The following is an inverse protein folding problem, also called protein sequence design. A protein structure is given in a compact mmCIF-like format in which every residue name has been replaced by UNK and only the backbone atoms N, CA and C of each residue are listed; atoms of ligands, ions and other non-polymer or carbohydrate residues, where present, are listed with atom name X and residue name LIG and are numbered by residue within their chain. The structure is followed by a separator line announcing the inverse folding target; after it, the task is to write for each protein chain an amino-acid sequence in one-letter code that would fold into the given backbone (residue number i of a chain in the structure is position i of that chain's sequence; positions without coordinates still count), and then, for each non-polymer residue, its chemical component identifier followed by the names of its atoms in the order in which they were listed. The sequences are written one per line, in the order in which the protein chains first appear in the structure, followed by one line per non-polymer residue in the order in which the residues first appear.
data_IF_978218374943
#
_entry.id   IF_978218374943
#
_cell.length_a   1.000
_cell.length_b   1.000
_cell.length_c   1.000
_cell.angle_alpha   90.00
_cell.angle_beta   90.00
_cell.angle_gamma   90.00
#
_symmetry.space_group_name_H-M   'P 1'
#
loop_
_entity.id
_entity.type
_entity.pdbx_description
1 polymer ?
#
# COMPACT_ATOMS: atom_id res chain seq x y z
N UNK A 1 1.88 -29.03 21.58
CA UNK A 1 0.82 -28.38 22.37
C UNK A 1 -0.13 -28.27 20.67
N UNK A 2 -1.18 -29.19 20.99
CA UNK A 2 -2.39 -28.89 19.78
C UNK A 2 -3.62 -27.57 20.35
N UNK A 3 -3.37 -26.81 19.72
CA UNK A 3 -4.53 -25.40 19.55
C UNK A 3 -5.61 -26.08 19.10
N UNK A 4 -6.62 -25.64 20.20
CA UNK A 4 -8.21 -25.59 19.24
C UNK A 4 -7.80 -24.70 18.02
N UNK A 5 -9.45 -25.08 16.93
CA UNK A 5 -9.21 -24.56 15.59
C UNK A 5 -9.58 -23.18 15.64
N UNK A 6 -10.23 -22.28 16.70
CA UNK A 6 -10.53 -21.09 17.04
C UNK A 6 -9.47 -20.62 17.77
N UNK A 7 -8.78 -20.75 18.36
CA UNK A 7 -7.08 -20.27 18.31
C UNK A 7 -6.61 -20.51 17.71
N UNK A 8 -6.31 -21.15 16.54
CA UNK A 8 -5.31 -21.25 15.41
C UNK A 8 -5.83 -20.30 14.80
N UNK A 9 -7.22 -19.66 14.36
CA UNK A 9 -8.07 -18.55 13.79
C UNK A 9 -7.43 -17.37 13.66
N UNK A 10 -7.56 -17.27 15.27
CA UNK A 10 -7.26 -15.92 15.81
C UNK A 10 -5.40 -15.33 15.39
N UNK A 11 -4.84 -16.62 16.20
CA UNK A 11 -3.36 -16.22 15.73
C UNK A 11 -3.10 -16.23 13.95
N UNK A 12 -3.84 -16.80 13.11
CA UNK A 12 -3.79 -16.46 11.28
C UNK A 12 -4.16 -15.11 11.43
N UNK A 13 -5.53 -14.35 12.10
CA UNK A 13 -5.16 -13.28 11.43
C UNK A 13 -4.80 -12.11 12.36
N UNK A 14 -4.40 -12.94 13.68
CA UNK A 14 -3.06 -11.68 14.06
C UNK A 14 -1.68 -11.87 13.41
N UNK A 15 -1.27 -12.96 12.75
CA UNK A 15 -0.36 -13.03 12.34
C UNK A 15 -0.60 -12.22 10.25
N UNK A 16 -1.55 -12.15 9.81
CA UNK A 16 -2.27 -11.26 9.09
C UNK A 16 -1.66 -9.76 9.09
N UNK A 17 -2.56 -9.34 10.39
CA UNK A 17 -2.68 -8.18 10.28
C UNK A 17 -1.11 -7.33 11.17
N UNK A 18 0.24 -8.68 11.43
CA UNK A 18 1.43 -8.00 11.31
C UNK A 18 2.42 -7.91 10.19
N UNK A 19 1.50 -8.49 9.14
CA UNK A 19 2.71 -8.50 7.46
C UNK A 19 1.76 -7.34 7.32
N UNK A 20 0.36 -7.58 6.57
CA UNK A 20 -0.37 -5.83 6.12
C UNK A 20 0.42 -4.72 7.08
N UNK A 21 0.41 -4.51 8.11
CA UNK A 21 0.98 -3.46 9.18
C UNK A 21 1.97 -3.32 8.52
N UNK A 22 3.20 -4.17 8.52
CA UNK A 22 4.83 -4.35 8.09
C UNK A 22 4.96 -3.39 6.81
N UNK A 23 4.05 -4.18 6.44
CA UNK A 23 4.20 -3.62 4.65
C UNK A 23 3.90 -2.25 4.70
N UNK A 24 2.56 -1.81 4.99
CA UNK A 24 1.79 -0.28 5.06
C UNK A 24 2.92 0.31 5.54
N UNK A 25 3.23 0.18 6.77
CA UNK A 25 4.26 0.84 7.57
C UNK A 25 5.86 1.35 7.00
N UNK A 26 5.70 0.49 6.20
CA UNK A 26 7.06 0.04 5.00
C UNK A 26 7.20 1.15 4.05
N UNK A 27 6.30 0.40 3.38
CA UNK A 27 5.94 1.55 1.75
C UNK A 27 5.85 2.98 2.60
N UNK A 28 4.78 2.97 3.75
CA UNK A 28 4.77 4.87 4.24
C UNK A 28 6.19 5.63 4.16
N UNK A 29 6.83 4.43 5.22
CA UNK A 29 7.83 5.27 5.95
C UNK A 29 9.44 5.27 4.55
N UNK A 30 9.25 4.56 4.03
CA UNK A 30 10.33 4.54 3.22
C UNK A 30 10.05 5.33 1.59
N UNK A 31 8.88 4.45 0.89
CA UNK A 31 8.65 5.26 -0.21
C UNK A 31 7.95 6.39 0.36
N UNK A 32 7.32 6.65 0.88
CA UNK A 32 6.30 7.59 0.99
C UNK A 32 7.68 8.85 1.57
N UNK A 33 8.59 8.93 2.11
CA UNK A 33 9.60 9.90 2.46
C UNK A 33 10.28 10.30 1.49
N UNK A 34 10.60 9.48 0.19
CA UNK A 34 11.44 9.49 -0.94
C UNK A 34 10.19 10.55 -1.72
N UNK A 35 9.09 10.41 -2.01
CA UNK A 35 8.28 10.72 -2.91
C UNK A 35 7.77 12.12 -1.99
N UNK A 36 7.79 12.08 -0.92
CA UNK A 36 7.84 13.39 -0.73
C UNK A 36 9.06 14.58 -0.43
N UNK A 37 10.06 13.94 -0.59
CA UNK A 37 11.02 15.05 -0.93
C UNK A 37 10.75 15.37 -2.43
N UNK A 38 10.77 15.00 -2.96
CA UNK A 38 10.66 14.49 -4.68
C UNK A 38 9.22 16.11 -4.88
N UNK A 39 8.28 15.61 -3.85
CA UNK A 39 6.88 16.52 -4.21
C UNK A 39 7.43 18.17 -3.43
N UNK A 40 8.25 18.07 -2.79
CA UNK A 40 9.29 19.70 -1.88
C UNK A 40 10.35 19.65 -3.41
N UNK A 41 10.11 19.00 -4.10
CA UNK A 41 11.10 19.53 -5.64
C UNK A 41 12.95 19.70 -4.70
N UNK A 42 13.27 19.36 -3.71
CA UNK A 42 14.38 18.95 -3.01
C UNK A 42 15.67 18.55 -3.93
N UNK A 43 17.08 19.37 -3.16
CA UNK A 43 17.93 19.45 -4.44
C UNK A 43 18.56 17.50 -4.88
N UNK A 44 18.64 17.03 -3.84
CA UNK A 44 18.77 15.75 -3.83
C UNK A 44 17.70 14.32 -3.49
N UNK A 45 17.18 13.91 -4.53
CA UNK A 45 16.00 12.27 -3.97
C UNK A 45 16.55 11.21 -3.95
N UNK A 46 16.10 10.38 -3.33
CA UNK A 46 16.09 8.86 -3.87
C UNK A 46 14.60 8.35 -5.14
N UNK A 47 15.12 8.17 -6.04
CA UNK A 47 13.27 8.13 -6.85
C UNK A 47 13.33 6.38 -7.08
N UNK A 48 12.41 5.68 -6.33
CA UNK A 48 11.81 4.70 -7.19
C UNK A 48 10.21 4.53 -7.53
N UNK A 49 10.11 4.26 -8.68
CA UNK A 49 8.88 4.18 -9.10
C UNK A 49 8.08 3.14 -8.95
N UNK A 50 8.31 1.95 -8.42
CA UNK A 50 8.01 0.83 -7.45
C UNK A 50 8.09 1.19 -6.19
N UNK A 51 8.26 2.57 -5.55
CA UNK A 51 8.12 2.48 -4.37
C UNK A 51 6.44 3.56 -4.28
N UNK A 52 6.51 4.29 -5.24
CA UNK A 52 4.86 5.38 -5.94
C UNK A 52 4.16 4.39 -6.05
N UNK A 53 4.34 3.51 -7.18
CA UNK A 53 3.16 2.65 -6.93
C UNK A 53 2.81 1.86 -5.75
N UNK A 54 3.73 1.34 -4.86
CA UNK A 54 3.22 0.56 -3.39
C UNK A 54 2.66 1.34 -2.96
N UNK A 55 2.70 2.98 -2.81
CA UNK A 55 2.26 3.71 -1.81
C UNK A 55 0.69 3.74 -2.69
N UNK A 56 0.48 3.86 -3.60
CA UNK A 56 -0.68 3.63 -4.27
C UNK A 56 -1.89 2.79 -4.00
N UNK A 57 -0.94 1.80 -3.78
CA UNK A 57 -1.76 0.36 -3.37
C UNK A 57 -1.82 0.20 -1.62
N UNK A 58 -1.31 1.39 -0.80
CA UNK A 58 -1.89 0.88 0.75
C UNK A 58 -2.90 1.11 1.06
N UNK A 59 -4.42 2.12 0.29
CA UNK A 59 -5.49 1.87 1.05
C UNK A 59 -6.08 0.32 0.33
N UNK A 60 -5.63 0.26 -1.10
CA UNK A 60 -6.13 -1.37 -1.42
C UNK A 60 -5.99 -2.40 -0.03
N UNK A 61 -4.23 -2.19 0.31
CA UNK A 61 -4.06 -3.34 1.30
C UNK A 61 -5.20 -3.03 2.37
N UNK A 62 -5.02 -1.94 3.68
CA UNK A 62 -5.80 -1.64 4.52
C UNK A 62 -7.32 -2.50 4.08
N UNK A 63 -7.79 -1.49 3.38
CA UNK A 63 -9.49 -1.93 2.58
C UNK A 63 -10.09 -3.53 2.99
N UNK A 64 -8.43 -4.28 2.10
CA UNK A 64 -8.64 -5.78 1.62
C UNK A 64 -8.37 -6.34 2.90
N UNK A 65 -7.03 -6.02 4.10
CA UNK A 65 -7.49 -6.55 5.26
C UNK A 65 -8.44 -6.37 6.42
N UNK A 66 -8.98 -4.86 6.16
CA UNK A 66 -10.58 -4.84 7.24
C UNK A 66 -11.61 -6.03 6.76
N UNK A 67 -11.49 -6.14 5.04
CA UNK A 67 -12.57 -7.13 4.53
C UNK A 67 -12.32 -8.22 5.11
N UNK A 68 -11.10 -9.18 5.24
CA UNK A 68 -10.66 -10.25 6.13
C UNK A 68 -11.18 -10.36 7.67
N UNK A 69 -10.63 -9.20 8.25
CA UNK A 69 -11.17 -8.73 9.42
C UNK A 69 -12.96 -8.83 10.35
N UNK A 70 -13.61 -8.32 8.96
CA UNK A 70 -14.78 -8.33 9.33
C UNK A 70 -15.50 -9.71 9.42
N UNK A 71 -15.38 -10.09 7.82
CA UNK A 71 -15.46 -11.41 7.49
C UNK A 71 -14.97 -12.66 8.81
N UNK A 72 -14.12 -12.80 9.34
CA UNK A 72 -13.76 -13.43 10.19
C UNK A 72 -14.62 -13.29 12.06
N UNK A 73 -15.16 -11.88 11.74
CA UNK A 73 -15.66 -11.44 12.73
C UNK A 73 -17.35 -12.00 12.65
N UNK A 74 -17.95 -11.92 11.13
CA UNK A 74 -19.39 -12.59 10.69
C UNK A 74 -19.02 -13.95 10.95
N UNK A 75 -18.04 -14.54 10.40
CA UNK A 75 -18.12 -16.13 10.00
C UNK A 75 -18.10 -17.06 11.32
N UNK A 76 -16.87 -16.85 12.18
CA UNK A 76 -16.41 -17.06 12.92
C UNK A 76 -16.56 -16.86 14.58
N UNK A 77 -17.55 -15.64 14.55
CA UNK A 77 -17.85 -15.06 15.91
C UNK A 77 -19.27 -15.15 15.67
N UNK A 78 -19.95 -15.79 16.98
CA UNK A 78 -21.10 -15.27 17.22
C UNK A 78 -21.88 -13.63 17.47
N UNK A 79 -20.95 -12.90 17.60
CA UNK A 79 -20.85 -11.83 18.58
C UNK A 79 -21.94 -10.99 17.53
N UNK A 80 -22.32 -10.69 16.57
CA UNK A 80 -22.84 -10.29 15.30
C UNK A 80 -23.96 -10.72 14.94
N UNK A 81 -24.16 -12.12 14.60
CA UNK A 81 -25.04 -12.95 14.34
C UNK A 81 -25.08 -14.40 14.61
N UNK A 82 -26.50 -15.07 15.29
CA UNK A 82 -26.13 -16.34 15.91
C UNK A 82 -26.58 -17.14 14.35
N UNK A 83 -27.41 -16.60 13.99
CA UNK A 83 -28.52 -17.63 12.40
C UNK A 83 -27.13 -17.30 11.35
N UNK A 84 -27.52 -18.42 10.32
CA UNK A 84 -27.04 -18.49 9.27
C UNK A 84 -28.13 -17.42 8.18
N UNK A 85 -28.77 -16.91 8.58
CA UNK A 85 -29.72 -16.15 8.18
C UNK A 85 -29.27 -14.50 8.27
N UNK A 86 -29.14 -14.32 9.59
CA UNK A 86 -28.51 -13.07 9.93
C UNK A 86 -26.70 -12.71 9.41
N UNK A 87 -26.26 -13.98 9.40
CA UNK A 87 -24.64 -13.47 9.34
C UNK A 87 -24.74 -13.42 7.85
N UNK A 88 -25.76 -13.39 7.02
CA UNK A 88 -25.72 -13.34 5.38
C UNK A 88 -26.12 -11.92 5.57
N UNK A 89 -27.35 -11.58 6.09
CA UNK A 89 -27.60 -10.38 6.06
C UNK A 89 -26.33 -8.94 6.53
N UNK A 90 -25.93 -9.28 7.41
CA UNK A 90 -25.08 -8.91 8.08
C UNK A 90 -23.49 -8.00 7.33
N UNK A 91 -22.94 -9.64 6.33
CA UNK A 91 -22.53 -9.77 5.39
C UNK A 91 -22.74 -8.70 4.09
N UNK A 92 -24.66 -8.75 3.81
CA UNK A 92 -24.34 -8.09 2.50
C UNK A 92 -24.43 -6.50 2.95
N UNK A 93 -24.64 -6.27 4.15
CA UNK A 93 -24.52 -5.04 4.77
C UNK A 93 -22.99 -4.42 4.46
N UNK A 94 -22.35 -5.48 5.29
CA UNK A 94 -20.99 -4.89 5.13
C UNK A 94 -20.07 -5.21 3.92
N UNK A 95 -20.55 -5.59 2.80
CA UNK A 95 -20.29 -5.75 1.15
C UNK A 95 -20.75 -4.81 0.73
N UNK A 96 -21.57 -3.77 1.02
CA UNK A 96 -22.70 -2.35 0.45
C UNK A 96 -21.76 -1.38 0.67
N UNK A 97 -21.27 -2.08 2.19
CA UNK A 97 -20.14 -0.23 2.05
C UNK A 97 -18.91 -0.58 1.61
N UNK A 98 -18.21 -1.60 2.05
CA UNK A 98 -16.71 -1.98 1.56
C UNK A 98 -16.34 -2.41 0.22
N UNK A 99 -17.52 -2.90 -0.66
CA UNK A 99 -17.21 -3.16 -2.01
C UNK A 99 -16.93 -1.61 -2.76
N UNK A 100 -17.75 -0.76 -2.78
CA UNK A 100 -17.42 0.54 -3.16
C UNK A 100 -15.86 0.79 -3.15
N UNK A 101 -15.55 1.20 -1.33
CA UNK A 101 -14.00 1.43 -1.39
C UNK A 101 -12.93 0.85 -1.43
N UNK A 102 -13.14 -1.12 -1.63
CA UNK A 102 -12.21 -1.89 -2.17
C UNK A 102 -12.31 -1.34 -4.34
N UNK A 103 -13.17 -1.28 -4.68
CA UNK A 103 -12.94 -0.51 -6.46
C UNK A 103 -12.49 0.41 -6.33
N UNK A 104 -12.69 1.15 -5.70
CA UNK A 104 -12.05 2.97 -5.78
C UNK A 104 -10.53 2.37 -5.14
N UNK A 105 -10.15 1.81 -4.04
CA UNK A 105 -8.55 1.52 -4.00
C UNK A 105 -7.78 1.02 -5.05
N UNK A 106 -8.90 -0.21 -5.73
CA UNK A 106 -8.17 -1.13 -6.84
C UNK A 106 -7.68 0.45 -7.89
N UNK A 107 -9.13 1.45 -8.45
CA UNK A 107 -8.68 2.23 -9.62
C UNK A 107 -7.69 3.31 -8.88
N UNK A 108 -7.34 3.26 -7.68
CA UNK A 108 -6.68 4.45 -7.29
C UNK A 108 -4.85 3.49 -7.32
N UNK A 109 -5.10 2.25 -7.20
CA UNK A 109 -3.49 1.37 -7.69
C UNK A 109 -3.57 1.73 -8.91
N UNK A 110 -4.43 1.66 -10.24
CA UNK A 110 -4.22 1.38 -11.44
C UNK A 110 -3.24 3.65 -11.65
N UNK A 111 -4.36 3.95 -11.08
CA UNK A 111 -3.98 5.55 -11.05
C UNK A 111 -2.62 6.00 -11.07
N UNK A 112 -2.13 4.52 -10.31
CA UNK A 112 -0.70 5.20 -9.41
C UNK A 112 0.18 4.40 -10.37
N UNK A 113 0.02 3.58 -11.39
CA UNK A 113 0.71 2.94 -12.91
C UNK A 113 1.03 4.30 -13.57
N UNK A 114 -0.41 4.79 -13.84
CA UNK A 114 -0.54 6.16 -14.89
C UNK A 114 0.27 7.47 -13.97
N UNK A 115 0.45 7.62 -12.96
CA UNK A 115 1.12 8.55 -12.12
C UNK A 115 2.80 8.04 -12.57
N UNK A 116 3.27 6.74 -11.56
CA UNK A 116 4.74 6.51 -11.76
C UNK A 116 5.39 6.94 -13.54
N UNK A 117 4.32 6.90 -14.34
CA UNK A 117 5.01 6.86 -15.65
C UNK A 117 5.27 8.73 -15.94
N UNK A 118 4.20 9.30 -15.36
CA UNK A 118 4.40 11.31 -15.49
C UNK A 118 5.36 11.01 -14.69
N UNK A 119 5.34 10.73 -13.35
CA UNK A 119 6.88 11.14 -12.45
C UNK A 119 8.03 10.92 -13.06
N UNK A 120 8.25 9.43 -13.83
CA UNK A 120 9.34 8.86 -14.07
C UNK A 120 9.51 10.33 -15.04
N UNK A 121 8.62 10.55 -16.09
CA UNK A 121 9.66 11.67 -17.24
C UNK A 121 9.57 12.76 -16.33
N UNK A 122 8.79 13.39 -15.29
CA UNK A 122 9.12 14.46 -14.34
C UNK A 122 10.77 15.02 -13.98
N UNK A 123 10.96 13.62 -13.36
CA UNK A 123 12.36 13.13 -12.80
C UNK A 123 13.63 12.94 -14.07
N UNK A 124 12.72 12.95 -15.31
CA UNK A 124 14.14 12.74 -16.33
C UNK A 124 14.33 13.86 -16.97
N UNK A 125 13.02 14.88 -16.92
CA UNK A 125 13.24 16.84 -17.21
C UNK A 125 14.26 17.30 -16.01
N UNK A 126 13.80 17.07 -15.33
CA UNK A 126 14.43 18.03 -13.74
C UNK A 126 15.69 17.59 -12.83
N UNK A 127 15.97 16.50 -13.09
CA UNK A 127 17.09 15.70 -11.93
C UNK A 127 17.91 14.44 -13.53
N UNK A 128 19.35 14.85 -12.72
CA UNK A 128 20.62 14.11 -13.45
C UNK A 128 20.98 13.05 -12.51
N UNK A 129 21.07 12.06 -13.09
CA UNK A 129 21.50 10.49 -12.28
C UNK A 129 23.21 10.76 -11.48
N UNK A 130 23.39 10.14 -10.41
CA UNK A 130 24.33 10.48 -9.50
C UNK A 130 25.43 9.44 -9.98
N UNK A 131 24.77 8.13 -10.55
CA UNK A 131 25.89 7.03 -11.23
C UNK A 131 26.69 7.32 -12.46
N UNK A 132 26.35 8.50 -13.20
CA UNK A 132 26.87 8.63 -14.12
C UNK A 132 26.06 8.04 -15.59
N UNK A 133 25.12 6.86 -15.28
CA UNK A 133 24.58 6.42 -16.21
C UNK A 133 23.28 7.37 -16.64
N UNK A 134 23.76 7.33 -17.87
CA UNK A 134 22.31 7.80 -18.72
C UNK A 134 21.09 7.14 -18.80
N UNK A 135 20.09 7.98 -18.67
CA UNK A 135 18.65 7.10 -18.34
C UNK A 135 18.16 7.49 -16.69
N UNK A 136 16.79 6.91 -16.96
CA UNK A 136 16.38 7.12 -15.48
C UNK A 136 15.89 5.68 -15.05
N UNK A 137 16.57 4.73 -13.71
CA UNK A 137 16.32 3.61 -13.37
C UNK A 137 15.93 3.64 -11.69
N UNK A 138 14.76 3.06 -11.49
CA UNK A 138 14.06 2.81 -10.09
C UNK A 138 15.05 2.43 -9.42
N UNK A 139 15.46 3.03 -8.11
CA UNK A 139 15.83 2.83 -6.71
C UNK A 139 17.31 3.35 -6.87
N UNK A 140 17.30 4.83 -7.43
CA UNK A 140 18.44 5.58 -7.56
C UNK A 140 18.52 6.89 -6.74
N UNK A 141 19.55 7.36 -6.76
CA UNK A 141 19.82 8.97 -6.06
C UNK A 141 19.54 10.02 -7.89
N UNK A 142 19.09 10.86 -7.32
CA UNK A 142 18.99 11.82 -8.43
C UNK A 142 19.14 13.14 -7.95
N UNK A 143 19.73 14.50 -8.73
CA UNK A 143 20.06 16.03 -8.51
C UNK A 143 19.74 16.13 -8.81
N UNK A 144 19.14 17.58 -8.94
CA UNK A 144 18.01 18.71 -9.17
C UNK A 144 18.93 19.37 -10.81
N UNK A 145 19.16 19.69 -11.92
CA UNK A 145 19.67 20.05 -12.52
C UNK A 145 21.44 19.88 -12.73
N UNK A 146 22.08 20.98 -12.40
CA UNK A 146 23.80 21.09 -12.35
C UNK A 146 24.28 21.09 -10.77
N UNK A 147 22.88 20.55 -9.40
CA UNK A 147 23.73 20.19 -8.39
C UNK A 147 24.54 18.84 -8.23
N UNK A 148 25.77 19.23 -7.40
CA UNK A 148 26.39 18.29 -7.43
C UNK A 148 25.76 16.98 -6.46
N UNK A 149 26.25 15.87 -6.96
CA UNK A 149 26.17 14.49 -6.16
C UNK A 149 27.18 14.52 -5.10
N UNK A 150 26.82 14.99 -4.07
CA UNK A 150 27.30 14.63 -2.54
C UNK A 150 27.16 13.59 -1.94
N UNK A 151 27.77 12.13 -1.47
CA UNK A 151 27.98 11.32 -1.03
C UNK A 151 27.15 11.32 0.47
#
# INVERSE_FOLDING_TARGET
MNFSNKTKKKWSLLFLFLIFFSLMFSLIRFAGADTYLLMKNADKIYYDSKGILGLSGVPFLFFFYVYIFINFIITDTNILARTKKDKKKTYDIAMKYLGPVIILSILLFLAGLILSFFVTNYVHSHYTSCDGISGIYSGRYYVKGDAVCHD
#
